data_IF_870763865364
#
_entry.id   IF_870763865364
#
_cell.length_a   1.000
_cell.length_b   1.000
_cell.length_c   1.000
_cell.angle_alpha   90.00
_cell.angle_beta   90.00
_cell.angle_gamma   90.00
#
_symmetry.space_group_name_H-M   'P 1'
#
loop_
_entity.id
_entity.type
_entity.pdbx_description
1 polymer ?
#
# COMPACT_ATOMS: atom_id res chain seq x y z
N UNK A 1 1.48 0.54 -24.99
CA UNK A 1 1.59 -0.64 -24.13
C UNK A 1 1.54 -0.15 -22.96
N UNK A 2 0.52 -0.42 -21.42
CA UNK A 2 0.88 -0.68 -20.03
C UNK A 2 1.81 -1.35 -19.79
N UNK A 3 2.60 -0.25 -19.03
CA UNK A 3 3.92 -1.02 -18.46
C UNK A 3 3.20 -1.62 -17.40
N UNK A 4 2.85 -3.27 -17.58
CA UNK A 4 2.75 -4.16 -16.42
C UNK A 4 3.31 -3.95 -15.18
N UNK A 5 1.96 -4.32 -14.65
CA UNK A 5 2.89 -4.48 -12.64
C UNK A 5 4.04 -4.94 -12.71
N UNK A 6 5.04 -4.75 -12.04
CA UNK A 6 6.09 -5.80 -11.80
C UNK A 6 5.90 -6.79 -10.56
N UNK A 7 6.24 -7.81 -11.14
CA UNK A 7 6.15 -9.29 -10.00
C UNK A 7 6.99 -8.73 -8.94
N UNK A 8 6.24 -8.82 -7.30
CA UNK A 8 6.89 -8.65 -6.26
C UNK A 8 7.03 -9.57 -5.16
N UNK A 9 7.92 -10.57 -5.40
CA UNK A 9 7.55 -11.63 -4.15
C UNK A 9 8.21 -10.96 -2.89
N UNK A 10 7.38 -11.51 -2.15
CA UNK A 10 7.46 -10.66 -0.33
C UNK A 10 8.66 -11.79 -0.01
N UNK A 11 9.04 -12.96 0.03
CA UNK A 11 9.84 -13.27 0.54
C UNK A 11 11.68 -13.37 0.14
N UNK A 12 11.34 -12.41 -0.83
CA UNK A 12 12.82 -11.89 -1.59
C UNK A 12 13.59 -10.80 -0.74
N UNK A 13 14.76 -11.18 -0.18
CA UNK A 13 15.48 -10.12 0.25
C UNK A 13 15.52 -8.75 0.25
N UNK A 14 15.10 -7.57 0.62
CA UNK A 14 15.24 -6.15 0.25
C UNK A 14 17.18 -5.72 0.66
N UNK A 15 17.43 -4.94 -0.55
CA UNK A 15 18.58 -4.86 -0.60
C UNK A 15 18.90 -3.30 0.71
N UNK A 16 20.44 -3.23 0.51
CA UNK A 16 20.43 -2.51 2.15
C UNK A 16 20.05 -0.94 1.82
N UNK A 17 19.79 -0.37 0.48
CA UNK A 17 18.77 1.46 0.79
C UNK A 17 17.85 0.75 1.27
N UNK A 18 16.64 -0.08 0.41
CA UNK A 18 15.40 -0.36 1.19
C UNK A 18 15.69 -0.86 2.63
N UNK A 19 16.36 -1.26 3.00
CA UNK A 19 16.19 -1.80 4.89
C UNK A 19 17.02 -0.49 5.43
N UNK A 20 17.85 1.09 4.93
CA UNK A 20 18.11 1.79 5.55
C UNK A 20 16.15 3.09 5.32
N UNK A 21 15.94 3.15 4.33
CA UNK A 21 14.48 3.76 4.11
C UNK A 21 13.43 3.07 5.04
N UNK A 22 13.54 1.94 5.42
CA UNK A 22 12.37 0.79 6.04
C UNK A 22 12.82 1.61 7.93
N UNK A 23 14.38 1.61 7.76
CA UNK A 23 14.41 2.13 9.35
C UNK A 23 14.51 3.20 9.81
N UNK A 24 14.59 4.64 8.28
CA UNK A 24 14.43 5.83 8.28
C UNK A 24 12.92 5.54 8.83
N UNK A 25 12.31 5.27 7.99
CA UNK A 25 10.56 5.57 8.03
C UNK A 25 9.81 4.71 9.70
N UNK A 26 10.58 4.17 10.34
CA UNK A 26 10.37 3.80 11.80
C UNK A 26 10.54 4.96 12.61
N UNK A 27 11.08 6.02 12.57
CA UNK A 27 11.19 7.34 13.36
C UNK A 27 10.39 7.57 13.16
N UNK A 28 10.48 8.66 14.18
CA UNK A 28 9.11 10.02 14.37
C UNK A 28 9.24 10.91 13.27
N UNK A 29 10.84 11.37 12.87
CA UNK A 29 10.97 12.25 11.93
C UNK A 29 10.28 11.55 10.71
N UNK A 30 10.67 10.37 10.31
CA UNK A 30 10.78 9.40 9.03
C UNK A 30 8.97 9.37 8.79
N UNK A 31 8.64 8.66 9.81
CA UNK A 31 6.72 8.84 9.65
C UNK A 31 6.34 10.44 9.12
N UNK A 32 6.86 11.46 9.87
CA UNK A 32 6.18 12.63 9.18
C UNK A 32 6.82 12.70 8.01
N UNK A 33 7.59 12.76 7.64
CA UNK A 33 7.96 13.38 6.32
C UNK A 33 6.92 11.73 5.46
N UNK A 34 7.20 11.04 5.60
CA UNK A 34 6.71 9.79 4.80
C UNK A 34 4.99 10.23 4.26
N UNK A 35 4.78 10.44 5.97
CA UNK A 35 2.88 10.87 6.08
C UNK A 35 2.85 11.96 5.05
N UNK A 36 3.48 13.29 4.53
CA UNK A 36 3.73 14.19 4.60
C UNK A 36 3.91 15.16 2.99
N UNK A 37 4.85 14.63 2.91
CA UNK A 37 5.81 14.62 1.31
C UNK A 37 5.70 13.37 0.55
N UNK A 38 5.72 12.20 0.92
CA UNK A 38 6.02 11.17 0.54
C UNK A 38 4.50 10.62 -0.45
N UNK A 39 3.28 10.61 0.24
CA UNK A 39 1.69 10.39 -0.53
C UNK A 39 1.33 11.35 -1.16
N UNK A 40 2.27 12.94 -0.62
CA UNK A 40 1.75 13.45 -1.83
C UNK A 40 2.51 13.79 -3.08
N UNK A 41 3.59 13.30 -3.27
CA UNK A 41 4.70 13.89 -4.68
C UNK A 41 4.42 12.53 -5.28
N UNK A 42 4.79 11.45 -4.63
CA UNK A 42 4.10 9.85 -5.17
C UNK A 42 3.54 9.68 -6.08
N UNK A 43 2.13 10.23 -6.16
CA UNK A 43 1.06 10.03 -7.57
C UNK A 43 1.30 10.88 -8.64
N UNK A 44 1.66 12.00 -8.66
CA UNK A 44 2.66 12.74 -9.53
C UNK A 44 3.77 12.32 -9.95
N UNK A 45 4.46 11.70 -9.61
CA UNK A 45 5.96 11.29 -10.17
C UNK A 45 5.46 9.70 -10.78
N UNK A 46 4.61 8.70 -9.88
CA UNK A 46 4.48 8.16 -10.98
C UNK A 46 3.44 7.86 -12.03
N UNK A 47 2.78 8.92 -11.87
CA UNK A 47 1.79 9.46 -13.11
C UNK A 47 2.89 10.15 -14.57
N UNK A 48 3.63 11.05 -13.99
CA UNK A 48 4.45 11.29 -14.68
C UNK A 48 5.69 10.27 -15.75
N UNK A 49 5.82 9.41 -14.70
CA UNK A 49 6.70 8.19 -15.37
C UNK A 49 6.78 7.29 -16.01
N UNK A 50 5.03 7.16 -15.51
CA UNK A 50 3.79 5.77 -16.09
C UNK A 50 4.31 5.03 -15.29
N UNK A 51 4.86 4.90 -13.87
CA UNK A 51 5.03 4.06 -12.55
C UNK A 51 6.18 3.51 -12.71
N UNK A 52 7.38 4.47 -13.53
CA UNK A 52 8.67 3.93 -13.55
C UNK A 52 9.27 4.43 -12.22
N UNK A 53 9.10 5.17 -11.54
CA UNK A 53 9.76 6.10 -10.41
C UNK A 53 8.92 6.60 -9.41
N UNK A 54 8.94 6.34 -8.59
CA UNK A 54 8.30 6.74 -7.24
C UNK A 54 9.25 7.45 -6.24
N UNK A 55 9.32 7.80 -5.23
CA UNK A 55 10.01 8.39 -4.56
C UNK A 55 10.33 7.03 -3.24
N UNK A 56 9.70 6.29 -3.52
CA UNK A 56 10.20 4.46 -2.82
C UNK A 56 10.53 4.13 -3.69
N UNK A 57 11.64 4.76 -4.10
CA UNK A 57 12.60 4.19 -5.04
C UNK A 57 13.59 2.12 -4.51
N UNK A 58 12.91 2.29 -3.43
CA UNK A 58 13.44 0.99 -2.91
C UNK A 58 12.72 0.38 -2.16
N UNK A 59 11.13 0.73 -2.71
CA UNK A 59 9.77 0.21 -2.37
C UNK A 59 9.46 -0.29 -3.02
N UNK A 60 8.52 -1.52 -3.73
CA UNK A 60 7.16 -1.43 -4.63
C UNK A 60 6.09 -0.84 -4.55
N UNK A 61 6.08 0.38 -4.97
CA UNK A 61 5.06 1.33 -5.07
C UNK A 61 4.01 0.93 -6.64
N UNK A 62 2.96 1.47 -6.41
CA UNK A 62 2.22 1.69 -7.43
C UNK A 62 0.82 2.43 -7.24
N UNK A 63 0.16 2.95 -8.54
CA UNK A 63 -0.53 3.74 -8.40
C UNK A 63 -1.75 3.08 -8.17
N UNK A 64 -3.00 3.35 -7.13
CA UNK A 64 -4.16 2.87 -6.58
C UNK A 64 -4.81 4.21 -6.94
N UNK A 65 -5.70 3.74 -8.61
CA UNK A 65 -6.93 4.75 -8.47
C UNK A 65 -8.24 4.13 -7.90
N UNK A 66 -8.86 5.26 -7.33
CA UNK A 66 -10.38 4.90 -6.58
C UNK A 66 -11.19 5.43 -7.17
N UNK A 67 -12.71 5.12 -6.74
CA UNK A 67 -13.57 5.94 -7.31
C UNK A 67 -14.31 6.64 -5.75
N UNK A 68 -14.19 7.47 -6.00
CA UNK A 68 -14.59 8.48 -4.30
C UNK A 68 -15.73 8.28 -3.67
N UNK A 69 -15.98 7.23 -2.70
CA UNK A 69 -17.48 7.40 -2.09
C UNK A 69 -18.77 8.12 -1.88
N UNK A 70 -17.80 9.26 -1.11
CA UNK A 70 -18.81 10.40 -1.80
C UNK A 70 -18.99 11.21 -2.91
N UNK A 71 -18.31 11.22 -4.11
CA UNK A 71 -18.53 12.47 -4.63
C UNK A 71 -18.20 11.78 -5.54
N UNK A 72 -18.05 10.61 -5.94
CA UNK A 72 -17.94 9.40 -7.62
C UNK A 72 -16.18 9.69 -8.52
N UNK A 73 -15.64 11.03 -7.85
CA UNK A 73 -14.55 11.67 -8.26
C UNK A 73 -13.05 10.84 -8.39
N UNK A 74 -12.45 10.56 -9.42
CA UNK A 74 -11.20 9.49 -9.37
C UNK A 74 -10.04 9.78 -8.14
N UNK A 75 -9.94 9.10 -7.36
CA UNK A 75 -8.42 9.81 -6.53
C UNK A 75 -7.56 8.86 -6.63
N UNK A 76 -6.54 9.05 -6.57
CA UNK A 76 -5.22 8.53 -6.81
C UNK A 76 -4.05 8.56 -5.59
N UNK A 77 -3.42 7.62 -5.53
CA UNK A 77 -2.61 7.12 -3.89
C UNK A 77 -1.43 6.36 -4.53
N UNK A 78 -0.19 6.56 -4.47
CA UNK A 78 1.01 5.99 -4.44
C UNK A 78 0.61 4.62 -2.98
N UNK A 79 0.45 3.53 -3.47
CA UNK A 79 0.64 2.55 -2.16
C UNK A 79 1.88 1.67 -2.54
N UNK A 80 2.11 0.78 -1.45
CA UNK A 80 3.14 0.01 -1.13
C UNK A 80 2.22 -1.59 -1.48
N UNK A 81 2.72 -2.48 -2.25
CA UNK A 81 2.42 -3.89 -3.00
C UNK A 81 3.31 -5.02 -2.86
N UNK A 82 2.62 -6.00 -2.86
CA UNK A 82 3.56 -7.46 -3.35
C UNK A 82 2.34 -8.38 -3.56
N UNK A 83 3.33 -9.46 -4.29
CA UNK A 83 2.09 -10.38 -4.69
C UNK A 83 2.38 -11.71 -3.50
N UNK A 84 0.91 -12.05 -3.17
CA UNK A 84 0.70 -13.39 -2.50
C UNK A 84 -0.17 -14.34 -3.17
N UNK A 85 0.74 -15.01 -3.69
CA UNK A 85 0.47 -15.68 -5.50
C UNK A 85 -0.18 -15.43 -6.62
N UNK A 86 -1.17 -15.23 -6.68
CA UNK A 86 -1.72 -14.76 -7.89
C UNK A 86 -1.80 -13.22 -7.46
N UNK A 87 -2.48 -12.98 -6.31
CA UNK A 87 -3.00 -11.89 -5.89
C UNK A 87 -2.12 -10.62 -5.68
N UNK A 88 -2.37 -9.42 -5.49
CA UNK A 88 -1.53 -8.32 -5.58
C UNK A 88 -2.24 -7.88 -4.07
N UNK A 89 -1.60 -8.26 -3.10
CA UNK A 89 -1.58 -7.30 -2.17
C UNK A 89 -1.09 -6.10 -1.46
N UNK A 90 -2.16 -5.21 -0.87
CA UNK A 90 -2.13 -3.59 -0.38
C UNK A 90 -2.64 -4.12 1.26
N UNK A 91 -1.62 -2.90 2.40
CA UNK A 91 -2.07 -2.55 3.09
C UNK A 91 -2.37 -1.32 3.70
N UNK A 92 -3.58 -1.32 4.11
CA UNK A 92 -4.42 -0.02 4.97
C UNK A 92 -4.11 0.84 5.30
N UNK A 93 -2.42 0.56 5.79
CA UNK A 93 -1.87 1.28 7.02
C UNK A 93 -2.11 2.64 7.67
N UNK A 94 -2.14 3.42 6.48
CA UNK A 94 -1.72 5.17 6.55
C UNK A 94 -0.59 5.23 8.11
N UNK A 95 -0.18 4.80 7.85
CA UNK A 95 1.25 4.84 9.06
C UNK A 95 0.71 4.87 10.55
N UNK A 96 0.32 3.51 11.10
CA UNK A 96 -0.35 3.42 12.23
C UNK A 96 -1.44 4.62 12.73
N UNK A 97 -1.94 5.92 11.54
CA UNK A 97 -2.60 6.55 12.31
C UNK A 97 -3.97 5.55 12.42
N UNK A 98 -5.26 6.32 13.77
CA UNK A 98 -6.07 6.34 14.16
C UNK A 98 -7.34 5.93 13.15
N UNK A 99 -7.54 6.30 12.18
CA UNK A 99 -8.15 6.23 10.79
C UNK A 99 -7.84 5.75 9.81
N UNK A 100 -8.58 4.71 8.77
CA UNK A 100 -7.98 4.70 8.05
C UNK A 100 -7.92 5.24 6.54
N UNK A 101 -6.79 4.86 5.75
CA UNK A 101 -7.14 5.93 4.32
C UNK A 101 -8.23 6.16 3.76
N UNK A 102 -8.53 7.36 3.32
CA UNK A 102 -9.77 7.60 2.24
C UNK A 102 -9.54 6.46 1.37
N UNK A 103 -8.71 5.98 0.38
CA UNK A 103 -9.29 5.14 -0.42
C UNK A 103 -9.48 4.14 -0.10
N UNK A 104 -9.33 3.75 1.16
CA UNK A 104 -10.12 2.47 1.97
C UNK A 104 -11.48 2.40 1.77
N UNK A 105 -11.88 3.25 2.06
CA UNK A 105 -13.59 3.99 2.14
C UNK A 105 -14.08 3.62 1.00
N UNK A 106 -13.18 4.50 -0.15
CA UNK A 106 -13.37 4.62 -1.64
C UNK A 106 -13.66 2.85 -2.06
N UNK A 107 -12.77 2.41 -1.98
CA UNK A 107 -12.87 0.67 -2.16
C UNK A 107 -14.12 0.05 -1.86
N UNK A 108 -14.28 -0.10 -0.30
CA UNK A 108 -15.51 -0.13 0.43
C UNK A 108 -16.18 -0.02 -0.47
N UNK A 109 -16.60 1.58 -0.96
CA UNK A 109 -18.15 1.74 -1.44
C UNK A 109 -18.25 1.14 -3.02
N UNK A 110 -16.59 1.60 -3.75
CA UNK A 110 -16.84 0.32 -5.07
C UNK A 110 -15.24 0.04 -5.48
N UNK A 111 -15.47 -1.87 -4.89
CA UNK A 111 -14.30 -2.57 -5.12
C UNK A 111 -13.67 -2.61 -6.33
N UNK A 112 -14.21 -2.13 -7.55
CA UNK A 112 -13.56 -2.27 -9.19
C UNK A 112 -13.04 -0.89 -8.73
N UNK A 113 -11.65 -1.03 -9.01
CA UNK A 113 -9.95 -0.19 -8.93
C UNK A 113 -9.32 -0.23 -9.84
N UNK A 114 -8.67 0.90 -10.76
CA UNK A 114 -7.18 0.66 -11.30
C UNK A 114 -6.42 0.76 -10.59
N UNK A 115 -5.00 -0.42 -10.50
CA UNK A 115 -4.05 -0.78 -10.23
C UNK A 115 -2.90 -0.86 -10.96
N UNK A 116 -1.90 0.05 -11.31
CA UNK A 116 -0.34 -0.21 -11.79
C UNK A 116 -1.49 0.11 -13.28
N UNK A 117 -2.42 0.34 -13.91
CA UNK A 117 -3.15 1.02 -14.68
C UNK A 117 -4.10 -0.64 -15.48
N UNK A 118 -3.60 -1.18 -14.59
CA UNK A 118 -4.69 -2.50 -14.73
C UNK A 118 -6.30 -2.42 -13.96
N UNK A 119 -7.02 -2.81 -14.27
CA UNK A 119 -8.72 -2.89 -13.99
C UNK A 119 -8.58 -4.39 -12.78
N UNK A 120 -8.42 -4.01 -11.51
CA UNK A 120 -8.62 -5.03 -10.72
C UNK A 120 -9.99 -4.94 -9.78
N UNK A 121 -10.85 -5.93 -9.04
CA UNK A 121 -11.20 -5.97 -7.76
C UNK A 121 -10.81 -6.81 -6.52
N UNK A 122 -10.77 -5.41 -6.07
CA UNK A 122 -10.69 -5.75 -4.37
C UNK A 122 -11.16 -6.07 -3.48
N UNK A 123 -10.68 -7.09 -2.69
CA UNK A 123 -11.73 -8.21 -1.21
C UNK A 123 -10.98 -8.05 -0.31
N UNK A 124 -11.18 -7.39 0.78
CA UNK A 124 -10.51 -7.14 2.29
C UNK A 124 -10.70 -9.02 2.71
N UNK A 125 -9.36 -9.05 3.44
CA UNK A 125 -8.82 -10.47 3.71
C UNK A 125 -9.72 -10.27 5.32
N UNK A 126 -10.87 -11.46 5.77
CA UNK A 126 -11.65 -11.14 6.49
C UNK A 126 -11.37 -12.24 7.89
N UNK A 127 -10.74 -13.46 6.86
CA UNK A 127 -9.95 -14.69 8.19
C UNK A 127 -8.84 -14.63 8.90
N UNK A 128 -8.63 -14.62 10.10
CA UNK A 128 -7.41 -14.40 10.85
C UNK A 128 -6.43 -15.20 10.59
N UNK A 129 -6.50 -16.51 10.27
CA UNK A 129 -5.71 -17.06 9.98
C UNK A 129 -4.68 -16.69 8.92
N UNK A 130 -5.62 -16.11 7.44
CA UNK A 130 -4.96 -15.55 6.81
C UNK A 130 -3.83 -14.18 6.94
N UNK A 131 -5.04 -13.56 7.55
CA UNK A 131 -4.47 -12.68 7.93
C UNK A 131 -3.08 -12.14 8.75
N UNK A 132 -3.28 -13.23 9.50
CA UNK A 132 -1.50 -13.14 10.37
C UNK A 132 -0.43 -13.73 9.38
N UNK A 133 -1.17 -14.98 8.42
CA UNK A 133 -0.16 -15.11 7.32
C UNK A 133 0.26 -14.28 6.64
N UNK A 134 -0.70 -13.43 5.58
CA UNK A 134 -0.09 -12.39 5.09
C UNK A 134 0.71 -11.03 5.67
N UNK A 135 0.67 -10.79 7.15
CA UNK A 135 1.15 -10.34 8.12
C UNK A 135 2.74 -10.39 8.03
N UNK A 136 3.23 -11.54 7.98
CA UNK A 136 4.55 -12.10 7.96
C UNK A 136 4.72 -11.89 6.56
N UNK A 137 4.27 -12.06 5.38
CA UNK A 137 4.66 -11.71 3.97
C UNK A 137 4.81 -10.33 4.14
N UNK A 138 4.11 -9.15 4.92
CA UNK A 138 4.10 -7.61 4.85
C UNK A 138 5.33 -7.07 5.82
N UNK A 139 5.61 -7.91 6.60
CA UNK A 139 6.71 -7.58 7.11
C UNK A 139 7.97 -7.33 6.32
N UNK A 140 7.87 -8.91 5.66
CA UNK A 140 9.39 -8.95 4.65
C UNK A 140 9.38 -7.89 3.99
N UNK A 141 8.72 -6.85 3.07
CA UNK A 141 8.30 -6.32 2.47
C UNK A 141 8.49 -4.78 3.14
N UNK A 142 8.33 -4.67 4.24
CA UNK A 142 8.43 -3.54 5.24
C UNK A 142 8.12 -3.47 6.54
N UNK A 143 8.96 -3.25 6.77
CA UNK A 143 9.41 -4.06 8.26
C UNK A 143 8.36 -2.70 9.22
N UNK A 144 8.58 -1.79 9.09
CA UNK A 144 7.79 -0.38 9.64
C UNK A 144 6.08 -1.26 9.74
N UNK A 145 5.57 -2.02 9.30
CA UNK A 145 4.07 -2.53 9.00
C UNK A 145 3.91 -3.07 10.92
N UNK A 146 5.01 -4.06 11.51
CA UNK A 146 4.95 -4.27 12.59
C UNK A 146 4.60 -2.95 13.84
N UNK A 147 5.31 -1.70 13.45
CA UNK A 147 5.22 -0.73 14.18
C UNK A 147 3.79 -0.14 14.12
N UNK A 148 3.31 0.37 12.33
CA UNK A 148 1.89 0.87 12.78
C UNK A 148 0.56 -0.09 13.23
N UNK A 149 0.94 -1.50 13.01
CA UNK A 149 -0.06 -2.25 13.55
C UNK A 149 -0.02 -2.20 15.23
N UNK A 150 0.74 -1.72 16.15
CA UNK A 150 0.68 -1.80 17.72
C UNK A 150 0.73 0.21 17.78
N UNK A 151 0.35 0.84 16.93
CA UNK A 151 -0.05 2.20 17.03
C UNK A 151 -1.10 1.97 16.77
N UNK A 152 -1.55 1.76 15.33
CA UNK A 152 -3.39 1.31 15.28
C UNK A 152 -3.63 1.01 16.41
N UNK A 153 -3.59 -0.33 17.05
CA UNK A 153 -4.07 -0.85 17.66
C UNK A 153 -4.10 -0.21 19.02
N UNK A 154 -3.64 0.72 19.44
CA UNK A 154 -3.39 1.65 20.42
C UNK A 154 -4.73 2.67 20.40
N UNK A 155 -5.27 2.77 19.08
CA UNK A 155 -6.21 3.61 19.01
C UNK A 155 -7.75 2.73 18.29
N UNK A 156 -7.68 1.60 18.88
CA UNK A 156 -8.40 0.27 18.86
C UNK A 156 -8.51 0.01 17.38
N UNK A 157 -7.90 0.73 16.32
CA UNK A 157 -8.00 0.23 14.92
C UNK A 157 -7.17 -1.28 14.69
N UNK A 158 -7.90 -1.99 13.99
CA UNK A 158 -7.25 -3.23 13.04
C UNK A 158 -6.91 -2.60 11.72
N UNK A 159 -5.74 -2.38 11.17
CA UNK A 159 -5.24 -2.33 9.61
C UNK A 159 -6.26 -3.24 8.89
N UNK A 160 -6.64 -2.87 7.74
CA UNK A 160 -7.24 -4.06 6.80
C UNK A 160 -5.82 -4.09 5.59
N UNK A 161 -6.10 -5.71 5.61
CA UNK A 161 -5.26 -6.52 4.23
C UNK A 161 -6.41 -6.25 3.13
N UNK A 162 -6.11 -5.57 1.92
CA UNK A 162 -6.90 -6.01 0.86
C UNK A 162 -6.18 -6.47 0.11
N UNK A 163 -6.44 -7.46 -0.91
CA UNK A 163 -6.42 -8.05 -2.11
C UNK A 163 -7.08 -7.68 -3.56
N UNK A 164 -6.27 -7.92 -4.41
CA UNK A 164 -6.29 -7.55 -6.02
C UNK A 164 -6.18 -8.19 -6.93
N UNK A 165 -7.63 -8.73 -7.72
CA UNK A 165 -7.50 -9.82 -8.39
C UNK A 165 -8.09 -8.75 -9.82
N UNK A 166 -7.33 -8.84 -10.95
CA UNK A 166 -7.44 -8.64 -12.20
C UNK A 166 -9.20 -9.21 -12.54
N UNK A 167 -9.86 -8.27 -13.38
CA UNK A 167 -10.75 -8.23 -13.70
C UNK A 167 -11.14 -8.86 -15.26
#
# INVERSE_FOLDING_TARGET
>A
MAAGLKYVDPNRPRGPFSRAFAAFSSTRLGRFFSAKVVWKVDPYLLRATRGRVGMGLTLPTALLETRGAKSGAVRRNAVIYFHDQDRVTIIASKAGAAKHPAWFHNLMAHPDVMFGGIPMRATVVGQETERVRIWGLADSVFAPYATYRREAAQAHRTIPIVQLLPR
#
